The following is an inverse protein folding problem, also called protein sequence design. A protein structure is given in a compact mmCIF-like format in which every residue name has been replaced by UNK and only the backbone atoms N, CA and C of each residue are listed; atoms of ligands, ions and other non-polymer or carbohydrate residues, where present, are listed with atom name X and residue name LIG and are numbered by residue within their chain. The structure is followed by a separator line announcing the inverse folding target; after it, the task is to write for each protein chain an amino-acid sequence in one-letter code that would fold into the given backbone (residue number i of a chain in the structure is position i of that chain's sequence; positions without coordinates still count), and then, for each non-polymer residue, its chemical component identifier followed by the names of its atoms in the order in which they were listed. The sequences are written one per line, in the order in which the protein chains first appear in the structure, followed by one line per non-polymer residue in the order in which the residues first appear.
data_IF_445828510750
#
_entry.id   IF_445828510750
#
_cell.length_a   1.000
_cell.length_b   1.000
_cell.length_c   1.000
_cell.angle_alpha   90.00
_cell.angle_beta   90.00
_cell.angle_gamma   90.00
#
_symmetry.space_group_name_H-M   'P 1'
#
loop_
_entity.id
_entity.type
_entity.pdbx_description
1 polymer ?
#
# COMPACT_ATOMS: atom_id res chain seq x y z
N UNK A 1 -16.62 42.92 -60.39
CA UNK A 1 -16.31 42.81 -58.78
C UNK A 1 -16.94 42.45 -58.47
N UNK A 2 -18.03 41.30 -58.70
CA UNK A 2 -19.12 40.58 -57.64
C UNK A 2 -18.21 39.16 -57.60
N UNK A 3 -17.73 38.75 -58.64
CA UNK A 3 -16.83 37.54 -58.03
C UNK A 3 -15.35 37.34 -57.59
N UNK A 4 -14.82 38.80 -57.99
CA UNK A 4 -13.46 39.01 -57.32
C UNK A 4 -13.83 39.34 -55.51
N UNK A 5 -15.06 39.53 -55.29
CA UNK A 5 -15.60 39.54 -54.01
C UNK A 5 -15.34 38.13 -53.30
N UNK A 6 -16.32 37.71 -53.87
CA UNK A 6 -16.49 35.78 -53.76
C UNK A 6 -15.29 35.16 -53.50
N UNK A 7 -14.68 35.35 -54.29
CA UNK A 7 -12.99 34.76 -54.22
C UNK A 7 -12.11 35.22 -52.97
N UNK A 8 -11.94 36.30 -52.93
CA UNK A 8 -11.49 36.82 -51.34
C UNK A 8 -12.19 36.65 -49.96
N UNK A 9 -13.33 36.53 -50.49
CA UNK A 9 -14.08 36.02 -49.08
C UNK A 9 -13.57 34.77 -48.59
N UNK A 10 -13.94 33.54 -49.80
CA UNK A 10 -13.48 31.93 -50.08
C UNK A 10 -12.03 31.52 -49.44
N UNK A 11 -11.24 32.31 -49.65
CA UNK A 11 -10.17 32.32 -49.62
C UNK A 11 -9.56 32.76 -48.33
N UNK A 12 -10.37 34.14 -47.94
CA UNK A 12 -9.81 34.52 -46.08
C UNK A 12 -10.48 33.04 -45.54
N UNK A 13 -12.08 32.41 -45.56
CA UNK A 13 -12.32 31.90 -44.93
C UNK A 13 -11.70 30.36 -44.60
N UNK A 14 -10.95 30.16 -46.21
CA UNK A 14 -10.44 29.10 -46.12
C UNK A 14 -9.08 29.14 -44.86
N UNK A 15 -8.34 30.41 -45.20
CA UNK A 15 -6.92 30.70 -44.31
C UNK A 15 -7.96 30.61 -42.41
N UNK A 16 -8.73 31.10 -42.09
CA UNK A 16 -8.97 30.93 -41.00
C UNK A 16 -9.43 29.77 -40.64
N UNK A 17 -10.11 28.62 -41.45
CA UNK A 17 -10.30 27.28 -41.12
C UNK A 17 -8.90 26.55 -41.19
N UNK A 18 -7.83 26.86 -41.63
CA UNK A 18 -6.40 26.27 -41.44
C UNK A 18 -5.65 26.64 -40.40
N UNK A 19 -5.83 27.87 -40.10
CA UNK A 19 -5.41 28.51 -38.62
C UNK A 19 -6.17 27.93 -37.61
N UNK A 20 -7.49 27.49 -37.55
CA UNK A 20 -8.05 27.14 -36.33
C UNK A 20 -7.47 25.67 -35.97
N UNK A 21 -7.60 24.99 -37.60
CA UNK A 21 -7.30 23.50 -37.51
C UNK A 21 -5.63 23.60 -36.84
N UNK A 22 -4.80 24.32 -37.34
CA UNK A 22 -3.04 24.26 -37.07
C UNK A 22 -3.35 24.21 -35.55
N UNK A 23 -4.32 25.14 -34.94
CA UNK A 23 -4.25 25.96 -33.41
C UNK A 23 -4.78 24.13 -32.73
N UNK A 24 -5.92 24.53 -33.25
CA UNK A 24 -6.86 23.14 -32.39
C UNK A 24 -6.28 21.61 -32.49
N UNK A 25 -5.29 21.49 -33.74
CA UNK A 25 -4.04 20.21 -33.49
C UNK A 25 -3.24 20.33 -32.68
N UNK A 26 -2.68 21.46 -32.71
CA UNK A 26 -1.08 21.83 -31.76
C UNK A 26 -1.92 22.15 -30.43
N UNK A 27 -2.65 22.49 -29.71
CA UNK A 27 -2.66 22.93 -28.45
C UNK A 27 -3.80 21.71 -27.95
N UNK A 28 -4.44 21.12 -28.43
CA UNK A 28 -5.60 20.13 -28.24
C UNK A 28 -5.06 18.97 -28.35
N UNK A 29 -5.67 18.19 -29.53
CA UNK A 29 -5.51 17.14 -30.02
C UNK A 29 -3.89 16.41 -29.40
N UNK A 30 -2.89 16.91 -30.00
CA UNK A 30 -1.44 16.73 -30.13
C UNK A 30 -0.99 16.69 -28.04
N UNK A 31 -1.36 17.46 -27.11
CA UNK A 31 -1.35 17.16 -25.81
C UNK A 31 -2.52 15.75 -25.64
N UNK A 32 -3.71 15.53 -26.16
CA UNK A 32 -4.53 14.14 -25.73
C UNK A 32 -3.95 13.15 -26.67
N UNK A 33 -3.48 12.98 -27.12
CA UNK A 33 -2.84 11.95 -28.14
C UNK A 33 -1.55 11.51 -26.99
N UNK A 34 -0.85 12.60 -26.39
CA UNK A 34 0.12 12.02 -25.85
C UNK A 34 -0.26 11.37 -23.86
N UNK A 35 -1.27 11.83 -23.57
CA UNK A 35 -2.09 11.48 -22.15
C UNK A 35 -2.28 9.89 -22.65
N UNK A 36 -2.93 10.13 -23.67
CA UNK A 36 -3.23 8.56 -24.14
C UNK A 36 -2.33 7.34 -24.40
N UNK A 37 -1.22 8.06 -25.04
CA UNK A 37 0.03 7.12 -25.03
C UNK A 37 0.78 6.73 -23.81
N UNK A 38 0.48 7.66 -23.42
CA UNK A 38 0.87 7.43 -21.66
C UNK A 38 0.40 6.74 -20.73
N UNK A 39 -1.01 6.75 -21.11
CA UNK A 39 -1.61 5.44 -20.19
C UNK A 39 -1.34 4.05 -21.26
N UNK A 40 -1.28 4.01 -22.05
CA UNK A 40 -1.04 2.46 -22.46
C UNK A 40 0.44 2.32 -22.67
N UNK A 41 1.56 3.24 -22.52
CA UNK A 41 2.81 2.73 -22.19
C UNK A 41 2.73 1.94 -20.59
N UNK A 42 2.15 3.16 -19.73
CA UNK A 42 2.12 2.38 -18.16
C UNK A 42 1.03 0.94 -18.01
N UNK A 43 0.29 0.48 -18.70
CA UNK A 43 -0.61 -0.77 -18.95
C UNK A 43 0.17 -1.32 -19.71
N UNK A 44 1.40 -1.49 -20.63
CA UNK A 44 2.52 -2.16 -20.71
C UNK A 44 3.19 -2.92 -20.18
N UNK A 45 3.65 -2.09 -19.58
CA UNK A 45 4.92 -2.35 -18.25
C UNK A 45 6.12 -1.79 -19.14
N UNK A 46 5.96 -0.87 -20.46
CA UNK A 46 6.96 -0.58 -21.25
C UNK A 46 7.59 0.49 -20.18
N UNK A 47 8.93 0.96 -19.94
CA UNK A 47 9.83 1.61 -19.44
C UNK A 47 9.58 2.64 -20.30
N UNK A 48 9.56 3.49 -21.49
CA UNK A 48 9.08 4.22 -22.13
C UNK A 48 8.77 5.11 -21.80
N UNK A 49 8.98 5.93 -20.86
CA UNK A 49 8.03 7.15 -20.45
C UNK A 49 8.07 8.11 -21.67
N UNK A 50 7.00 8.18 -21.63
CA UNK A 50 6.11 9.38 -22.68
C UNK A 50 6.61 10.32 -21.76
N UNK A 51 7.46 11.29 -22.18
CA UNK A 51 7.55 12.30 -21.19
C UNK A 51 6.12 13.38 -21.54
N UNK A 52 5.45 13.45 -20.39
CA UNK A 52 4.24 14.24 -20.24
C UNK A 52 4.66 15.99 -19.37
N UNK A 53 5.95 15.62 -18.73
CA UNK A 53 6.34 17.08 -18.05
C UNK A 53 5.99 18.62 -18.96
N UNK A 54 6.01 18.15 -20.08
CA UNK A 54 5.34 19.61 -20.61
C UNK A 54 3.91 19.86 -20.35
N UNK A 55 3.10 18.86 -20.47
CA UNK A 55 1.98 18.65 -19.98
C UNK A 55 1.83 19.15 -18.74
N UNK A 56 2.60 18.79 -17.63
CA UNK A 56 2.60 19.08 -16.24
C UNK A 56 2.52 20.58 -15.86
N UNK A 57 3.09 21.15 -16.89
CA UNK A 57 3.69 22.85 -16.95
C UNK A 57 2.59 23.71 -17.35
N UNK A 58 1.70 23.00 -17.88
CA UNK A 58 0.17 23.68 -18.40
C UNK A 58 -0.63 24.00 -17.04
N UNK A 59 -1.33 25.64 -17.19
CA UNK A 59 -1.89 25.90 -15.91
C UNK A 59 -3.76 26.02 -16.48
N UNK A 60 -3.54 24.75 -17.40
CA UNK A 60 -5.02 24.57 -17.64
C UNK A 60 -6.11 23.12 -17.51
N UNK A 61 -6.63 23.03 -17.48
CA UNK A 61 -7.41 21.46 -17.66
C UNK A 61 -6.73 20.45 -18.00
N UNK A 62 -5.94 20.55 -18.47
CA UNK A 62 -5.11 19.55 -19.40
C UNK A 62 -3.69 19.24 -18.69
N UNK A 63 -3.59 20.59 -18.03
CA UNK A 63 -2.06 20.15 -16.74
C UNK A 63 -3.05 19.82 -15.71
N UNK A 64 -4.11 20.14 -14.86
CA UNK A 64 -4.54 19.58 -14.16
C UNK A 64 -4.81 17.89 -14.81
N UNK A 65 -5.45 17.19 -15.46
CA UNK A 65 -5.69 16.14 -15.92
C UNK A 65 -4.26 15.67 -15.83
N UNK A 66 -3.39 15.96 -16.48
CA UNK A 66 -1.56 15.35 -16.75
C UNK A 66 -1.13 15.64 -15.11
N UNK A 67 -1.70 16.17 -14.31
CA UNK A 67 -0.92 16.02 -13.08
C UNK A 67 -1.87 14.80 -12.19
N UNK A 68 -3.16 15.01 -12.47
CA UNK A 68 -4.03 13.78 -11.57
C UNK A 68 -3.54 12.45 -12.05
N UNK A 69 -3.02 12.15 -13.43
CA UNK A 69 -3.39 10.99 -14.11
C UNK A 69 -1.80 10.36 -13.67
N UNK A 70 -0.60 11.44 -13.56
CA UNK A 70 0.40 11.28 -12.92
C UNK A 70 0.60 10.87 -11.37
N UNK A 71 -0.17 11.39 -10.66
CA UNK A 71 -0.31 10.95 -8.91
C UNK A 71 -0.74 9.75 -9.27
N UNK A 72 -1.68 9.53 -9.92
CA UNK A 72 -2.94 8.30 -9.89
C UNK A 72 -2.05 7.51 -10.38
N UNK A 73 -0.99 7.42 -11.43
CA UNK A 73 0.15 6.12 -11.39
C UNK A 73 1.55 5.80 -11.33
N UNK A 74 1.66 7.30 -10.17
CA UNK A 74 2.48 6.95 -9.30
C UNK A 74 1.78 6.06 -7.94
N UNK A 75 1.18 6.18 -7.89
CA UNK A 75 0.27 5.69 -6.44
C UNK A 75 0.22 4.29 -6.33
N UNK A 76 -0.31 3.91 -8.36
CA UNK A 76 -0.58 2.53 -8.85
C UNK A 76 0.82 1.75 -8.07
N UNK A 77 1.72 2.55 -8.86
CA UNK A 77 3.12 2.11 -9.03
C UNK A 77 3.97 1.48 -7.68
N UNK A 78 3.36 2.14 -6.70
CA UNK A 78 4.07 2.30 -5.30
C UNK A 78 3.45 1.09 -4.87
N UNK A 79 1.79 0.95 -5.44
CA UNK A 79 0.99 -0.26 -4.38
C UNK A 79 1.21 -1.50 -5.44
N UNK A 80 1.70 -1.60 -6.18
CA UNK A 80 2.50 -3.18 -7.14
C UNK A 80 3.05 -3.11 -6.65
N UNK A 81 4.52 -2.68 -6.50
CA UNK A 81 5.85 -2.53 -5.68
C UNK A 81 5.90 -3.07 -4.57
N UNK A 82 4.95 -2.57 -3.76
CA UNK A 82 4.48 -3.09 -2.04
C UNK A 82 4.21 -4.61 -2.21
N UNK A 83 2.77 -4.77 -3.07
CA UNK A 83 2.46 -5.98 -3.31
C UNK A 83 3.91 -7.22 -3.71
N UNK A 84 4.26 -6.86 -4.62
CA UNK A 84 5.31 -7.50 -5.00
C UNK A 84 6.29 -7.89 -3.99
N UNK A 85 7.00 -6.89 -3.08
CA UNK A 85 7.83 -7.27 -2.02
C UNK A 85 7.06 -7.76 -1.08
N UNK A 86 6.01 -7.31 -0.40
CA UNK A 86 4.67 -8.47 -0.08
C UNK A 86 4.87 -9.87 -0.13
N UNK A 87 4.66 -10.01 -1.53
CA UNK A 87 4.68 -11.49 -1.89
C UNK A 87 5.95 -12.24 -1.89
N UNK A 88 6.72 -11.63 -1.94
CA UNK A 88 8.47 -11.93 -2.39
C UNK A 88 9.20 -12.54 -0.94
N UNK A 89 8.52 -11.82 0.46
CA UNK A 89 8.86 -12.00 1.80
C UNK A 89 7.97 -13.41 2.00
N UNK A 90 6.91 -13.44 2.17
CA UNK A 90 5.51 -14.35 2.04
C UNK A 90 6.51 -15.54 1.85
N UNK A 91 6.68 -15.37 0.48
CA UNK A 91 7.42 -16.61 -0.42
C UNK A 91 8.70 -17.19 0.58
N UNK A 92 9.47 -16.47 0.37
CA UNK A 92 10.98 -16.21 2.02
C UNK A 92 10.45 -17.01 3.58
N UNK A 93 9.45 -16.38 3.84
CA UNK A 93 8.86 -16.57 5.28
C UNK A 93 8.49 -17.67 5.13
N UNK A 94 8.01 -18.57 3.99
CA UNK A 94 7.11 -20.08 3.85
C UNK A 94 8.46 -20.70 3.59
N UNK A 95 9.26 -20.32 2.68
CA UNK A 95 9.81 -21.49 2.32
C UNK A 95 10.88 -22.34 3.60
N UNK A 96 11.55 -20.88 4.57
CA UNK A 96 12.39 -21.87 5.79
C UNK A 96 11.61 -22.75 6.44
N UNK A 97 10.09 -22.43 6.72
CA UNK A 97 9.66 -23.35 7.39
C UNK A 97 9.54 -24.84 6.90
N UNK A 98 9.34 -24.74 5.63
CA UNK A 98 8.88 -25.65 4.75
C UNK A 98 9.89 -26.78 4.44
N UNK A 99 11.20 -25.97 4.20
CA UNK A 99 12.63 -26.79 4.22
C UNK A 99 13.08 -27.37 5.43
N UNK A 100 12.78 -26.80 6.60
CA UNK A 100 13.08 -27.58 8.32
C UNK A 100 11.59 -29.04 8.22
N UNK A 101 10.52 -28.75 7.72
CA UNK A 101 9.73 -29.75 7.47
C UNK A 101 10.54 -31.06 7.20
N UNK A 102 10.69 -30.77 5.70
CA UNK A 102 10.94 -31.32 4.63
C UNK A 102 12.46 -32.47 5.70
N UNK A 103 13.21 -31.75 5.60
CA UNK A 103 14.92 -32.20 6.34
C UNK A 103 14.03 -32.72 7.76
N UNK A 104 13.23 -32.64 8.77
CA UNK A 104 12.58 -33.16 9.75
C UNK A 104 12.19 -34.98 9.57
N UNK A 105 11.24 -34.29 8.26
CA UNK A 105 10.05 -35.77 7.99
C UNK A 105 11.14 -36.77 7.43
N UNK A 106 12.00 -36.70 6.51
CA UNK A 106 13.15 -37.12 6.08
C UNK A 106 14.09 -38.24 7.00
N UNK A 107 14.59 -37.77 8.11
CA UNK A 107 15.26 -37.70 9.26
C UNK A 107 14.41 -38.78 10.15
N UNK A 108 13.32 -38.60 10.31
CA UNK A 108 12.34 -38.55 11.01
C UNK A 108 11.97 -40.54 10.36
N UNK A 109 12.00 -40.42 9.21
CA UNK A 109 12.14 -41.86 8.55
C UNK A 109 13.21 -42.94 8.99
N UNK A 110 13.82 -42.55 8.76
CA UNK A 110 15.43 -43.00 9.01
C UNK A 110 15.85 -43.31 10.60
N UNK A 111 14.94 -42.90 11.36
CA UNK A 111 15.43 -42.69 12.88
C UNK A 111 14.56 -43.86 13.78
N UNK A 112 14.97 -44.52 14.53
CA UNK A 112 14.56 -45.60 15.06
C UNK A 112 14.57 -45.04 16.23
N UNK A 113 15.56 -44.12 16.99
CA UNK A 113 15.13 -44.01 18.64
C UNK A 113 14.24 -43.06 18.93
N UNK A 114 13.40 -43.32 20.15
CA UNK A 114 12.17 -42.75 20.21
C UNK A 114 12.68 -41.48 21.15
N UNK A 115 13.26 -40.55 21.38
CA UNK A 115 13.91 -39.42 21.81
C UNK A 115 14.22 -38.76 20.47
N UNK A 116 14.73 -39.36 20.19
CA UNK A 116 15.19 -38.02 18.24
C UNK A 116 14.10 -38.04 17.83
N UNK A 117 12.94 -39.27 17.26
CA UNK A 117 11.41 -39.12 17.03
C UNK A 117 10.54 -37.91 17.27
N UNK A 118 10.80 -37.89 18.90
CA UNK A 118 9.25 -36.73 19.56
C UNK A 118 10.20 -35.61 19.18
N UNK A 119 11.65 -35.36 19.38
CA UNK A 119 12.19 -33.62 19.01
C UNK A 119 11.74 -33.14 17.57
N UNK A 120 11.62 -34.65 17.01
CA UNK A 120 11.55 -34.56 15.56
C UNK A 120 10.02 -33.86 14.91
N UNK A 121 9.33 -34.80 16.25
CA UNK A 121 7.78 -34.12 15.87
C UNK A 121 7.50 -33.26 16.50
N UNK A 122 8.20 -32.40 17.32
CA UNK A 122 7.71 -30.91 17.97
C UNK A 122 8.82 -29.99 16.69
N UNK A 123 9.95 -29.99 16.55
CA UNK A 123 9.98 -29.30 15.30
C UNK A 123 8.92 -28.86 14.14
N UNK A 124 8.40 -30.41 13.76
CA UNK A 124 7.28 -30.50 13.06
C UNK A 124 5.85 -29.76 13.66
N UNK A 125 5.47 -30.49 14.19
CA UNK A 125 4.26 -29.43 15.02
C UNK A 125 4.73 -27.73 14.77
N UNK A 126 5.61 -27.51 15.63
CA UNK A 126 6.25 -26.02 15.49
C UNK A 126 6.58 -25.29 14.50
N UNK A 127 6.46 -25.69 13.07
CA UNK A 127 6.91 -25.56 12.02
C UNK A 127 5.50 -25.27 11.33
N UNK A 128 4.54 -25.99 11.44
CA UNK A 128 3.40 -26.02 11.02
C UNK A 128 2.82 -24.95 11.72
N UNK A 129 2.65 -24.38 12.93
CA UNK A 129 2.31 -23.71 13.88
C UNK A 129 2.84 -22.05 13.15
N UNK A 130 4.21 -22.27 13.19
CA UNK A 130 4.93 -20.90 12.56
C UNK A 130 4.00 -20.41 10.94
N UNK A 131 4.09 -21.40 10.15
CA UNK A 131 3.49 -21.41 8.90
C UNK A 131 1.72 -20.88 8.99
N UNK A 132 1.11 -21.32 10.11
CA UNK A 132 -0.73 -20.90 10.52
C UNK A 132 -0.60 -19.66 10.68
N UNK A 133 0.48 -19.12 11.72
CA UNK A 133 0.26 -17.77 12.37
C UNK A 133 0.84 -16.79 10.99
N UNK A 134 2.24 -17.04 10.42
CA UNK A 134 2.22 -16.44 9.44
C UNK A 134 1.28 -16.26 8.12
N UNK A 135 0.37 -17.30 7.94
CA UNK A 135 -1.06 -17.14 6.76
C UNK A 135 -2.14 -16.52 7.61
N UNK A 136 -1.67 -16.43 8.66
CA UNK A 136 -3.05 -15.34 9.25
C UNK A 136 -2.93 -14.10 9.46
N UNK A 137 -1.26 -13.82 10.07
CA UNK A 137 -0.75 -12.44 10.31
C UNK A 137 -1.05 -11.57 8.71
N UNK A 138 -0.73 -11.89 7.71
CA UNK A 138 -0.54 -11.83 6.33
C UNK A 138 -1.81 -11.35 6.00
N UNK A 139 -3.15 -12.95 6.18
CA UNK A 139 -4.23 -12.43 6.09
C UNK A 139 -5.10 -11.28 6.73
N UNK A 140 -4.96 -10.70 8.07
CA UNK A 140 -4.83 -9.43 8.92
C UNK A 140 -4.34 -8.40 8.17
N UNK A 141 -3.18 -7.84 7.73
CA UNK A 141 -2.32 -7.54 7.28
C UNK A 141 -3.14 -6.99 5.98
N UNK A 142 -3.68 -7.94 4.77
CA UNK A 142 -3.96 -7.75 3.79
C UNK A 142 -5.84 -6.75 4.06
N UNK A 143 -6.26 -7.26 5.13
CA UNK A 143 -8.00 -6.84 5.93
C UNK A 143 -7.55 -5.42 6.15
N UNK A 144 -6.04 -5.21 7.02
CA UNK A 144 -5.81 -3.80 7.59
C UNK A 144 -5.75 -3.11 6.53
N UNK A 145 -5.13 -3.34 5.63
CA UNK A 145 -4.51 -2.08 4.44
C UNK A 145 -5.54 -2.12 3.46
N UNK A 146 -6.65 -3.03 3.07
CA UNK A 146 -7.90 -2.71 2.64
C UNK A 146 -9.38 -1.59 3.56
N UNK A 147 -9.37 -1.92 4.76
CA UNK A 147 -9.85 -0.99 5.90
C UNK A 147 -9.37 0.39 6.30
N UNK A 148 -7.98 0.54 6.12
CA UNK A 148 -7.41 2.10 6.22
C UNK A 148 -7.54 2.98 4.83
N UNK A 149 -7.89 1.58 3.52
CA UNK A 149 -8.04 2.84 2.45
C UNK A 149 -9.34 3.56 2.22
N UNK A 150 -10.37 3.08 3.31
CA UNK A 150 -11.88 3.41 3.68
C UNK A 150 -12.14 4.15 5.03
N UNK A 151 -11.39 4.50 5.48
CA UNK A 151 -11.40 5.04 7.32
C UNK A 151 -10.98 6.35 6.67
N UNK A 152 -11.67 7.31 7.34
CA UNK A 152 -10.61 8.94 7.44
C UNK A 152 -10.35 8.96 9.01
N UNK A 153 -9.24 9.46 8.99
CA UNK A 153 -8.40 9.52 10.31
C UNK A 153 -9.21 10.78 10.92
N UNK A 154 -9.20 10.68 11.94
CA UNK A 154 -9.63 11.76 12.95
C UNK A 154 -9.10 12.41 14.07
N UNK A 155 -8.97 13.35 14.74
CA UNK A 155 -7.93 14.07 15.42
C UNK A 155 -8.41 13.28 16.98
N UNK A 156 -7.82 12.54 17.73
CA UNK A 156 -7.70 11.32 18.83
C UNK A 156 -6.94 12.13 19.75
N UNK A 157 -7.68 12.26 21.00
CA UNK A 157 -6.86 12.03 22.48
C UNK A 157 -6.10 10.57 22.90
N UNK A 158 -5.14 10.89 22.49
CA UNK A 158 -4.32 9.36 22.32
C UNK A 158 -4.64 8.67 23.65
N UNK A 159 -4.13 9.69 24.95
CA UNK A 159 -4.55 9.22 26.87
C UNK A 159 -5.69 7.98 26.66
N UNK A 160 -7.03 8.30 26.57
CA UNK A 160 -7.77 7.15 26.87
C UNK A 160 -7.85 6.00 25.66
N UNK A 161 -7.53 5.99 25.19
CA UNK A 161 -6.66 5.18 24.38
C UNK A 161 -5.97 4.01 24.64
N UNK A 162 -4.56 4.93 25.20
CA UNK A 162 -3.58 4.24 25.71
C UNK A 162 -3.86 3.41 27.48
N UNK A 163 -4.66 3.98 28.29
CA UNK A 163 -5.39 3.70 28.99
C UNK A 163 -6.06 2.16 28.69
N UNK A 164 -6.76 2.42 28.18
CA UNK A 164 -8.11 1.04 27.61
C UNK A 164 -7.20 0.30 27.19
N UNK A 165 -5.70 0.12 26.27
CA UNK A 165 -5.37 -0.95 25.84
C UNK A 165 -4.34 -1.32 27.01
N UNK A 166 -3.88 -0.54 27.94
CA UNK A 166 -2.88 -1.18 29.37
C UNK A 166 -4.14 -1.66 30.02
N UNK A 167 -5.39 -1.34 30.59
CA UNK A 167 -6.23 -1.73 31.32
C UNK A 167 -6.85 -3.52 30.87
N UNK A 168 -6.83 -3.80 29.34
CA UNK A 168 -7.06 -4.88 28.57
C UNK A 168 -5.68 -5.78 29.00
N UNK A 169 -4.76 -5.29 28.93
CA UNK A 169 -3.40 -6.43 28.79
C UNK A 169 -3.26 -6.60 30.53
N UNK A 170 -3.46 -5.67 31.42
CA UNK A 170 -3.39 -5.98 32.54
C UNK A 170 -4.82 -7.18 32.96
N UNK A 171 -5.65 -6.79 32.93
CA UNK A 171 -6.73 -8.00 33.30
C UNK A 171 -6.09 -9.58 32.06
N UNK A 172 -5.59 -9.84 31.45
CA UNK A 172 -4.67 -10.81 30.88
C UNK A 172 -3.54 -10.89 31.77
N UNK A 173 -2.55 -10.42 31.91
CA UNK A 173 -1.31 -10.62 31.95
C UNK A 173 -0.91 -10.51 33.71
N UNK A 174 -2.01 -9.85 34.60
CA UNK A 174 -1.37 -9.90 35.87
C UNK A 174 -2.21 -11.34 36.68
N UNK A 175 -3.19 -11.42 35.67
CA UNK A 175 -3.59 -13.20 36.27
C UNK A 175 -2.65 -14.38 36.20
N UNK A 176 -2.29 -13.93 34.60
CA UNK A 176 -1.38 -15.20 33.87
C UNK A 176 0.20 -15.08 34.60
N UNK A 177 0.36 -14.21 34.82
CA UNK A 177 2.28 -13.90 34.61
C UNK A 177 2.70 -12.96 35.82
N UNK A 178 1.49 -12.37 36.56
CA UNK A 178 2.23 -11.79 37.85
C UNK A 178 2.17 -10.42 37.16
N UNK A 179 2.27 -9.79 36.11
CA UNK A 179 2.60 -8.44 35.06
C UNK A 179 1.71 -7.77 35.51
N UNK A 180 2.06 -6.19 36.02
CA UNK A 180 1.33 -4.87 36.35
C UNK A 180 1.87 -3.73 35.73
N UNK A 181 1.55 -3.62 34.41
CA UNK A 181 1.63 -2.81 33.60
C UNK A 181 1.41 -1.12 33.96
N UNK A 182 2.00 -0.16 34.34
CA UNK A 182 1.49 1.06 34.53
C UNK A 182 1.16 2.55 33.58
N UNK A 183 0.53 2.92 33.45
CA UNK A 183 0.47 4.39 32.58
C UNK A 183 0.65 5.37 33.71
N UNK A 184 1.77 6.64 33.59
CA UNK A 184 2.17 7.53 33.51
C UNK A 184 1.46 8.55 33.14
N UNK A 185 0.80 9.49 33.11
CA UNK A 185 0.87 11.07 32.87
C UNK A 185 1.16 12.14 33.74
N UNK A 186 2.08 12.91 33.42
CA UNK A 186 2.46 14.40 34.06
C UNK A 186 1.12 15.16 34.22
N UNK A 187 -0.28 14.38 33.52
CA UNK A 187 -1.62 15.36 33.73
C UNK A 187 -1.35 16.62 33.70
N UNK A 188 -0.26 17.29 32.51
CA UNK A 188 -0.23 18.71 31.80
C UNK A 188 -0.44 18.69 31.03
N UNK A 189 -0.46 18.19 30.19
CA UNK A 189 -0.96 18.14 28.49
C UNK A 189 -1.80 17.12 27.91
N UNK A 190 -2.97 17.66 27.13
CA UNK A 190 -3.39 16.58 26.17
C UNK A 190 -2.65 16.01 24.92
N UNK A 191 -2.92 15.21 24.34
CA UNK A 191 -1.58 14.52 23.35
C UNK A 191 -3.01 14.54 22.36
N UNK A 192 -3.06 14.64 20.91
CA UNK A 192 -3.70 14.54 19.94
C UNK A 192 -3.03 14.34 18.55
N UNK A 193 -3.55 13.12 18.02
CA UNK A 193 -2.81 12.42 16.87
C UNK A 193 -4.16 12.49 15.87
N UNK A 194 -3.54 12.78 14.37
CA UNK A 194 -4.98 12.60 13.57
C UNK A 194 -4.42 10.88 13.08
N UNK A 195 -5.47 9.86 13.28
CA UNK A 195 -5.89 9.01 13.11
C UNK A 195 -6.73 7.86 13.10
N UNK A 196 -6.67 6.63 12.89
CA UNK A 196 -7.93 5.59 13.43
C UNK A 196 -7.92 4.83 14.75
N UNK A 197 -8.73 5.36 15.40
CA UNK A 197 -8.54 4.91 16.86
C UNK A 197 -8.26 3.43 16.95
N UNK A 198 -9.15 2.20 16.48
CA UNK A 198 -8.44 0.79 16.08
C UNK A 198 -7.20 0.51 15.77
N UNK A 199 -6.97 1.26 15.16
CA UNK A 199 -5.08 1.03 14.22
C UNK A 199 -4.32 1.75 15.62
N UNK A 200 -4.92 2.76 16.06
CA UNK A 200 -3.43 3.03 17.27
C UNK A 200 -3.79 2.11 18.56
N UNK A 201 -5.02 1.71 19.16
CA UNK A 201 -4.85 0.83 19.99
C UNK A 201 -4.57 -0.31 19.15
N UNK A 202 -4.39 -1.01 18.09
CA UNK A 202 -3.78 -2.25 17.45
C UNK A 202 -1.88 -1.98 17.60
N UNK A 203 -1.65 -0.57 17.31
CA UNK A 203 -0.25 -0.51 17.22
C UNK A 203 0.07 -0.56 18.88
N UNK A 204 -0.74 0.02 19.65
CA UNK A 204 -0.04 0.06 21.46
C UNK A 204 0.14 -1.03 21.77
N UNK A 205 -1.28 -2.16 21.53
CA UNK A 205 -1.37 -3.39 21.63
C UNK A 205 0.18 -3.97 21.04
N UNK A 206 -0.15 -4.40 19.95
CA UNK A 206 1.57 -5.18 19.44
C UNK A 206 2.77 -4.84 20.32
N UNK A 207 2.98 -3.76 20.55
CA UNK A 207 4.60 -3.19 21.30
C UNK A 207 4.25 -3.62 22.17
N UNK A 208 3.19 -3.14 23.05
CA UNK A 208 2.90 -4.18 24.89
C UNK A 208 3.38 -5.45 25.12
N UNK A 209 2.49 -6.36 23.73
CA UNK A 209 2.61 -7.79 23.52
C UNK A 209 4.31 -8.12 23.68
N UNK A 210 4.87 -7.38 22.00
CA UNK A 210 6.04 -7.33 22.24
C UNK A 210 7.25 -7.43 23.17
N UNK A 211 6.70 -6.40 24.32
CA UNK A 211 7.82 -5.99 25.43
C UNK A 211 7.69 -6.98 26.28
N UNK A 212 6.34 -7.65 26.11
CA UNK A 212 6.21 -8.58 27.50
C UNK A 212 6.07 -10.67 26.82
N UNK A 213 6.67 -10.55 25.66
CA UNK A 213 6.96 -11.89 24.72
C UNK A 213 8.50 -12.37 25.36
N UNK A 214 9.40 -11.57 25.94
CA UNK A 214 10.67 -11.59 26.52
C UNK A 214 10.48 -11.54 28.05
#
# INVERSE_FOLDING_TARGET
ERETFVIRTAIAVGIVILIFSFVLNRYFLKPIRNLVTYTKTIKEKKQKVTNIEGLKLRNDELGLLSNSLDDMTLELQKRISQAENFSTDLVHEIRNPLASLKSASEILHDTSDINQRMKLINILSHDVQRIERLITDYSQMLKDEVALSKEKTKKLDIEPIIKSVVDDFNNIYKVKRGINITYKNDGKNKYFINGIENRIEQIIANLLDNALSF
#
